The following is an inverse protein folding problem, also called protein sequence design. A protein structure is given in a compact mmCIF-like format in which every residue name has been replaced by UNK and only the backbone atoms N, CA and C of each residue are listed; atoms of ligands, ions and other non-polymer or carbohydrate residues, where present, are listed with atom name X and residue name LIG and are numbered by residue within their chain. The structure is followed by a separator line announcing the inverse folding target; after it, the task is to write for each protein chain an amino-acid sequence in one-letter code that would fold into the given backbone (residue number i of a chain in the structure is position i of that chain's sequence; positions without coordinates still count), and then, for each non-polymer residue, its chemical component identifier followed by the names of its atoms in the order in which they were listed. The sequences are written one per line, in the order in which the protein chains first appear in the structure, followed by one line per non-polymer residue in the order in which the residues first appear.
data_IF_210616335475
#
_entry.id   IF_210616335475
#
_cell.length_a   1.000
_cell.length_b   1.000
_cell.length_c   1.000
_cell.angle_alpha   90.00
_cell.angle_beta   90.00
_cell.angle_gamma   90.00
#
_symmetry.space_group_name_H-M   'P 1'
#
loop_
_entity.id
_entity.type
_entity.pdbx_description
1 polymer ?
#
# COMPACT_ATOMS: atom_id res chain seq x y z
N UNK A 1 -10.88 24.64 12.31
CA UNK A 1 -9.90 25.14 11.24
C UNK A 1 -8.96 24.71 10.05
N UNK A 2 -7.79 25.16 10.65
CA UNK A 2 -6.45 24.41 9.85
C UNK A 2 -6.40 23.54 9.96
N UNK A 3 -6.56 22.46 10.74
CA UNK A 3 -6.60 21.18 10.76
C UNK A 3 -7.66 20.25 9.84
N UNK A 4 -8.56 20.89 9.72
CA UNK A 4 -9.49 19.65 9.27
C UNK A 4 -9.08 20.29 7.66
N UNK A 5 -8.46 21.31 6.94
CA UNK A 5 -7.95 21.93 5.97
C UNK A 5 -6.98 20.41 5.65
N UNK A 6 -6.06 20.30 6.70
CA UNK A 6 -4.80 19.20 6.55
C UNK A 6 -5.25 17.46 6.53
N UNK A 7 -6.06 17.36 7.23
CA UNK A 7 -6.84 16.27 7.42
C UNK A 7 -7.88 15.98 5.95
N UNK A 8 -8.50 16.46 5.37
CA UNK A 8 -9.66 16.76 3.96
C UNK A 8 -7.75 16.74 3.02
N UNK A 9 -7.07 16.99 2.99
CA UNK A 9 -6.23 17.37 1.85
C UNK A 9 -5.72 16.07 2.05
N UNK A 10 -5.01 15.20 3.21
CA UNK A 10 -4.50 14.07 3.46
C UNK A 10 -5.70 12.68 3.13
N UNK A 11 -6.78 12.66 3.39
CA UNK A 11 -8.12 12.06 3.34
C UNK A 11 -7.92 12.20 1.11
N UNK A 12 -8.15 12.85 0.76
CA UNK A 12 -7.98 13.25 -0.67
C UNK A 12 -7.10 12.53 -1.50
N UNK A 13 -5.50 12.58 -0.97
CA UNK A 13 -4.60 12.35 -1.37
C UNK A 13 -4.40 10.74 -1.38
N UNK A 14 -4.81 10.04 -0.09
CA UNK A 14 -4.88 8.71 0.48
C UNK A 14 -5.74 7.92 -0.22
N UNK A 15 -7.11 8.90 -0.49
CA UNK A 15 -8.06 7.99 -1.40
C UNK A 15 -7.79 8.12 -2.80
N UNK A 16 -7.43 9.01 -3.61
CA UNK A 16 -6.53 8.91 -4.87
C UNK A 16 -5.33 8.17 -4.71
N UNK A 17 -4.84 7.88 -4.00
CA UNK A 17 -3.95 6.38 -4.08
C UNK A 17 -4.66 5.07 -4.09
N UNK A 18 -5.65 4.96 -3.28
CA UNK A 18 -6.27 3.67 -2.88
C UNK A 18 -6.54 3.68 -4.47
N UNK A 19 -7.68 4.36 -4.85
CA UNK A 19 -8.31 4.23 -5.79
C UNK A 19 -7.34 4.08 -7.06
N UNK A 20 -6.15 4.94 -7.69
CA UNK A 20 -5.02 4.41 -8.48
C UNK A 20 -4.47 3.18 -8.39
N UNK A 21 -4.45 2.28 -6.82
CA UNK A 21 -3.56 0.87 -6.76
C UNK A 21 -4.71 0.45 -6.80
N UNK A 22 -6.11 0.23 -6.86
CA UNK A 22 -7.30 -0.65 -6.99
C UNK A 22 -7.20 -0.75 -8.41
N UNK A 23 -7.05 0.29 -9.23
CA UNK A 23 -7.35 0.31 -10.69
C UNK A 23 -6.47 -0.30 -11.39
N UNK A 24 -4.67 -0.24 -10.61
CA UNK A 24 -4.04 -1.06 -11.35
C UNK A 24 -3.72 -2.08 -11.29
N UNK A 25 -4.51 -2.73 -9.62
CA UNK A 25 -4.80 -3.68 -9.49
C UNK A 25 -5.54 -4.67 -10.76
N UNK A 26 -6.58 -4.09 -10.58
CA UNK A 26 -7.81 -4.79 -12.26
C UNK A 26 -6.79 -4.69 -13.34
N UNK A 27 -6.27 -3.58 -13.93
CA UNK A 27 -5.89 -3.18 -15.45
C UNK A 27 -4.59 -3.56 -15.46
N UNK A 28 -3.76 -3.90 -14.70
CA UNK A 28 -2.37 -4.07 -15.21
C UNK A 28 -2.35 -5.38 -15.61
N UNK A 29 -1.56 -5.90 -16.87
CA UNK A 29 -1.97 -6.93 -17.35
C UNK A 29 -0.95 -8.43 -17.12
N UNK A 30 -0.11 -8.37 -15.88
CA UNK A 30 0.62 -9.40 -15.07
C UNK A 30 0.40 -9.19 -14.21
N UNK A 31 0.68 -10.04 -12.97
CA UNK A 31 0.47 -10.62 -11.99
C UNK A 31 1.58 -9.89 -10.87
N UNK A 32 2.87 -10.04 -11.32
CA UNK A 32 4.08 -9.10 -11.16
C UNK A 32 3.97 -7.58 -11.05
N UNK A 33 3.32 -7.06 -12.38
CA UNK A 33 2.79 -5.52 -12.94
C UNK A 33 1.72 -4.98 -11.67
N UNK A 34 1.08 -6.61 -11.60
CA UNK A 34 -0.49 -5.90 -10.67
C UNK A 34 0.27 -5.49 -9.40
N UNK A 35 0.94 -6.56 -8.71
CA UNK A 35 1.69 -5.92 -7.55
C UNK A 35 2.13 -4.51 -6.75
N UNK A 36 2.38 -3.92 -7.81
CA UNK A 36 2.46 -2.63 -7.50
C UNK A 36 1.54 -1.59 -7.42
N UNK A 37 0.31 -1.68 -8.05
CA UNK A 37 -0.83 -1.30 -7.48
C UNK A 37 -1.15 -1.45 -6.14
N UNK A 38 -1.51 -2.65 -5.45
CA UNK A 38 -1.69 -2.38 -3.73
C UNK A 38 -0.51 -2.47 -2.84
N UNK A 39 1.12 -2.14 -3.67
CA UNK A 39 1.61 -1.94 -2.84
C UNK A 39 1.79 -0.15 -2.55
N UNK A 40 1.58 0.34 -3.59
CA UNK A 40 1.45 1.97 -4.01
C UNK A 40 0.07 2.43 -3.11
N UNK A 41 -1.15 1.55 -3.30
CA UNK A 41 -2.46 1.72 -2.22
C UNK A 41 -2.23 1.72 -0.97
N UNK A 42 -1.23 0.69 0.22
CA UNK A 42 -0.99 0.67 1.60
C UNK A 42 -0.11 1.76 1.42
N UNK A 43 0.89 1.49 0.96
CA UNK A 43 2.12 2.24 1.60
C UNK A 43 2.09 3.89 1.35
N UNK A 44 1.09 4.72 0.11
CA UNK A 44 1.09 5.91 0.23
C UNK A 44 -0.38 6.30 0.94
N UNK A 45 -1.10 5.36 0.26
CA UNK A 45 -2.45 5.59 0.73
C UNK A 45 -2.99 5.73 1.81
N UNK A 46 -2.64 4.47 2.34
CA UNK A 46 -3.44 4.13 3.67
C UNK A 46 -2.47 4.78 4.91
N UNK A 47 -1.09 4.95 4.86
CA UNK A 47 -0.28 5.51 5.15
C UNK A 47 -0.70 7.47 5.46
N UNK A 48 -0.61 7.63 4.40
CA UNK A 48 -1.59 9.03 4.30
C UNK A 48 -2.92 9.10 5.43
N UNK A 49 -3.65 7.98 5.02
CA UNK A 49 -5.54 7.93 6.14
C UNK A 49 -4.87 7.76 7.42
N UNK A 50 -3.45 7.35 7.68
CA UNK A 50 -3.20 7.10 9.45
C UNK A 50 -2.93 8.27 9.83
N UNK A 51 -1.84 8.86 8.85
CA UNK A 51 -1.61 10.01 9.50
C UNK A 51 -2.78 11.23 9.59
N UNK A 52 -3.55 11.24 8.71
CA UNK A 52 -4.80 12.09 8.65
C UNK A 52 -5.79 12.13 10.15
N UNK A 53 -5.82 10.57 10.32
CA UNK A 53 -6.71 10.41 11.49
C UNK A 53 -5.77 10.84 13.28
N UNK A 54 -4.24 10.54 12.57
CA UNK A 54 -3.38 10.87 13.82
C UNK A 54 -3.57 12.27 14.24
N UNK A 55 -3.79 12.94 13.31
CA UNK A 55 -3.62 14.85 13.11
C UNK A 55 -5.02 14.54 13.84
N UNK A 56 -6.13 14.11 13.21
CA UNK A 56 -7.60 14.65 13.72
C UNK A 56 -7.98 13.99 15.38
N UNK A 57 -7.35 13.13 15.40
CA UNK A 57 -7.71 12.51 16.95
C UNK A 57 -6.36 13.61 18.17
N UNK A 58 -5.38 14.10 17.40
CA UNK A 58 -4.64 14.30 18.32
C UNK A 58 -5.32 15.86 18.29
N UNK A 59 -6.05 16.54 17.86
CA UNK A 59 -6.69 18.02 17.70
C UNK A 59 -8.00 17.75 18.96
N UNK A 60 -8.70 16.53 19.05
CA UNK A 60 -10.09 16.34 19.58
C UNK A 60 -9.79 16.00 20.97
N UNK A 61 -8.80 16.25 21.69
CA UNK A 61 -8.97 16.08 23.40
C UNK A 61 -8.87 14.41 23.87
N UNK A 62 -9.16 13.66 22.75
CA UNK A 62 -8.57 12.12 23.26
C UNK A 62 -7.19 11.74 23.38
N UNK A 63 -6.38 12.67 23.19
CA UNK A 63 -4.87 11.99 22.66
C UNK A 63 -4.53 11.04 21.64
N UNK A 64 -2.97 11.05 21.55
CA UNK A 64 -2.90 9.87 20.45
C UNK A 64 -3.29 8.58 20.75
N UNK A 65 -4.19 7.93 19.90
CA UNK A 65 -4.57 6.84 20.33
C UNK A 65 -3.43 5.64 19.81
N UNK A 66 -2.73 4.71 21.13
CA UNK A 66 -1.86 3.80 20.76
C UNK A 66 -2.41 2.92 19.72
N UNK A 67 -3.44 3.08 19.33
CA UNK A 67 -4.42 2.13 18.26
C UNK A 67 -3.73 2.61 17.25
N UNK A 68 -3.65 3.67 16.96
CA UNK A 68 -3.15 4.39 15.70
C UNK A 68 -1.83 4.08 15.28
N UNK A 69 -1.04 4.37 16.24
CA UNK A 69 0.38 4.07 15.63
C UNK A 69 0.53 2.25 15.57
N UNK A 70 -0.22 1.76 16.39
CA UNK A 70 0.17 0.02 16.54
C UNK A 70 -0.70 -0.67 14.72
N UNK A 71 -1.77 0.23 14.45
CA UNK A 71 -2.27 -0.18 13.14
C UNK A 71 -1.15 0.43 11.84
N UNK A 72 -0.92 1.35 12.30
CA UNK A 72 0.58 2.11 11.46
C UNK A 72 1.90 0.91 11.28
N UNK A 73 2.05 0.74 12.40
CA UNK A 73 3.44 -0.32 12.10
C UNK A 73 3.13 -1.33 11.86
N UNK A 74 1.94 -2.14 12.18
CA UNK A 74 1.52 -3.20 11.55
C UNK A 74 1.70 -3.28 10.03
N UNK A 75 0.84 -2.43 9.29
CA UNK A 75 0.24 -1.91 8.17
C UNK A 75 1.50 -2.27 7.14
N UNK A 76 2.61 -1.00 7.83
CA UNK A 76 4.01 -0.77 6.98
C UNK A 76 4.83 -1.88 6.78
N UNK A 77 4.77 -3.04 8.11
CA UNK A 77 5.22 -3.90 7.92
C UNK A 77 4.78 -5.59 7.75
N UNK A 78 3.27 -5.42 7.51
CA UNK A 78 2.67 -6.47 6.57
C UNK A 78 2.65 -6.48 5.40
N UNK A 79 2.73 -5.20 4.96
CA UNK A 79 2.50 -5.07 3.33
C UNK A 79 3.72 -5.70 2.71
N UNK A 80 4.85 -4.86 2.97
CA UNK A 80 5.79 -5.56 2.25
C UNK A 80 6.54 -7.05 2.16
N UNK A 81 6.03 -7.55 3.73
CA UNK A 81 6.35 -8.58 4.05
C UNK A 81 4.90 -9.63 3.32
N UNK A 82 3.81 -9.57 3.05
CA UNK A 82 2.70 -10.07 1.95
C UNK A 82 3.05 -9.73 0.92
N UNK A 83 3.51 -8.80 0.20
CA UNK A 83 4.27 -8.80 -1.27
C UNK A 83 4.72 -9.81 -1.64
N UNK A 84 6.23 -9.46 -0.63
CA UNK A 84 7.34 -10.30 -0.94
C UNK A 84 6.77 -12.06 -0.89
N UNK A 85 6.36 -12.26 -0.09
CA UNK A 85 5.50 -13.75 -0.20
C UNK A 85 4.67 -13.75 -1.22
N UNK A 86 4.02 -12.91 -1.70
CA UNK A 86 2.96 -13.63 -3.19
C UNK A 86 3.69 -13.70 -3.83
N UNK A 87 5.10 -12.67 -4.60
CA UNK A 87 5.99 -12.87 -5.54
C UNK A 87 7.05 -14.24 -5.23
N UNK A 88 7.69 -14.35 -4.15
CA UNK A 88 7.98 -15.88 -3.86
C UNK A 88 7.14 -16.94 -4.66
N UNK A 89 6.00 -16.98 -3.79
CA UNK A 89 5.12 -18.02 -4.44
C UNK A 89 4.51 -17.97 -5.68
N UNK A 90 4.76 -16.51 -6.18
CA UNK A 90 4.07 -16.83 -7.72
C UNK A 90 5.44 -17.19 -8.49
N UNK A 91 6.62 -16.56 -8.20
CA UNK A 91 7.84 -17.75 -9.10
C UNK A 91 8.07 -19.29 -8.61
N UNK A 92 7.72 -19.70 -7.59
CA UNK A 92 7.50 -21.11 -7.19
C UNK A 92 6.63 -21.92 -8.21
N UNK A 93 5.20 -21.10 -8.90
CA UNK A 93 3.89 -21.28 -9.32
C UNK A 93 4.31 -20.95 -10.63
N UNK A 94 5.06 -20.63 -10.99
CA UNK A 94 5.90 -20.38 -12.41
C UNK A 94 4.99 -19.73 -13.29
N UNK A 95 4.13 -18.85 -12.65
CA UNK A 95 3.25 -17.67 -13.18
C UNK A 95 3.35 -17.36 -14.32
N UNK A 96 2.32 -17.12 -15.70
CA UNK A 96 3.10 -16.89 -17.08
C UNK A 96 3.47 -15.25 -16.58
N UNK A 97 4.28 -14.59 -16.92
CA UNK A 97 4.58 -13.16 -17.01
C UNK A 97 4.72 -12.75 -18.59
N UNK A 98 3.66 -11.30 -18.65
CA UNK A 98 3.38 -10.49 -20.31
C UNK A 98 5.14 -10.52 -20.56
N UNK A 99 4.94 -11.17 -22.03
CA UNK A 99 6.24 -10.41 -23.09
C UNK A 99 7.08 -8.79 -22.62
N UNK A 100 8.24 -9.02 -22.30
CA UNK A 100 8.59 -7.80 -21.53
C UNK A 100 8.88 -7.56 -20.40
N UNK A 101 7.74 -7.82 -19.33
CA UNK A 101 8.67 -8.45 -17.84
C UNK A 101 9.78 -8.58 -17.59
N UNK A 102 10.77 -7.67 -16.81
CA UNK A 102 11.87 -8.01 -16.90
C UNK A 102 12.31 -8.35 -15.61
N UNK A 103 13.16 -8.94 -15.47
CA UNK A 103 14.03 -9.66 -14.07
C UNK A 103 13.67 -10.73 -13.51
N UNK A 104 12.57 -11.36 -14.00
CA UNK A 104 12.19 -13.20 -14.21
C UNK A 104 13.52 -14.26 -14.65
N UNK A 105 14.42 -13.78 -15.64
CA UNK A 105 15.98 -14.28 -15.97
C UNK A 105 16.82 -14.38 -14.68
N UNK A 106 16.49 -12.91 -14.04
CA UNK A 106 17.95 -13.08 -13.17
C UNK A 106 17.69 -13.83 -11.39
N UNK A 107 16.61 -14.85 -11.62
CA UNK A 107 16.20 -16.06 -10.42
C UNK A 107 16.74 -17.24 -11.02
N UNK A 108 17.80 -17.20 -9.63
CA UNK A 108 18.33 -18.88 -9.89
C UNK A 108 17.26 -19.42 -9.63
N UNK A 109 16.94 -20.99 -10.27
CA UNK A 109 16.27 -21.85 -10.00
C UNK A 109 17.17 -23.08 -8.72
N UNK A 110 17.13 -22.49 -7.72
CA UNK A 110 17.21 -23.32 -6.81
C UNK A 110 16.13 -24.54 -6.07
#
# INVERSE_FOLDING_TARGET
MMSEWIVSILLLIGGCFILIGSIGLVKMPDFFMRLHGPTKATTLGMASLLIAAMVYFSYTNEGMSVKEILISIFLLITAPISGYMLIKSAIHHKLRAKDGTKGLDNIEED
#
